data_IF_325301073691
#
_entry.id   IF_325301073691
#
_cell.length_a   1.000
_cell.length_b   1.000
_cell.length_c   1.000
_cell.angle_alpha   90.00
_cell.angle_beta   90.00
_cell.angle_gamma   90.00
#
_symmetry.space_group_name_H-M   'P 1'
#
loop_
_entity.id
_entity.type
_entity.pdbx_description
1 polymer ?
#
# COMPACT_ATOMS: atom_id res chain seq x y z
N UNK A 1 -7.22 29.07 13.75
CA UNK A 1 -7.89 27.88 13.91
C UNK A 1 -7.68 27.09 13.02
N UNK A 2 -7.48 25.58 13.78
CA UNK A 2 -6.98 24.21 12.88
C UNK A 2 -7.78 23.61 12.75
N UNK A 3 -8.49 23.86 11.28
CA UNK A 3 -9.69 22.46 10.57
C UNK A 3 -8.75 20.97 10.98
N UNK A 4 -9.81 20.26 11.91
CA UNK A 4 -9.74 19.40 11.87
C UNK A 4 -9.23 18.24 11.00
N UNK A 5 -8.43 17.70 10.79
CA UNK A 5 -8.01 16.80 9.96
C UNK A 5 -8.55 15.81 9.52
N UNK A 6 -10.04 15.75 8.89
CA UNK A 6 -10.36 14.27 8.81
C UNK A 6 -9.92 13.56 7.43
N UNK A 7 -9.78 11.97 7.20
CA UNK A 7 -8.98 11.49 6.26
C UNK A 7 -9.30 11.64 5.19
N UNK A 8 -8.55 11.72 4.61
CA UNK A 8 -8.68 12.40 2.80
C UNK A 8 -9.40 11.51 2.10
N UNK A 9 -10.65 12.15 1.27
CA UNK A 9 -11.16 11.33 0.26
C UNK A 9 -10.12 10.00 -0.53
N UNK A 10 -10.67 9.00 -0.32
CA UNK A 10 -10.09 7.90 -1.47
C UNK A 10 -9.33 8.76 -3.08
N UNK A 11 -8.68 8.37 -3.45
CA UNK A 11 -8.04 9.05 -4.36
C UNK A 11 -8.79 8.49 -6.18
N UNK A 12 -10.09 8.04 -5.97
CA UNK A 12 -10.63 7.28 -7.30
C UNK A 12 -9.93 7.98 -8.61
N UNK A 13 -10.21 9.27 -8.72
CA UNK A 13 -9.92 10.05 -10.19
C UNK A 13 -8.41 9.65 -10.63
N UNK A 14 -7.37 9.26 -9.72
CA UNK A 14 -6.44 8.82 -10.02
C UNK A 14 -5.82 7.56 -10.41
N UNK A 15 -6.46 6.77 -9.77
CA UNK A 15 -6.37 5.23 -9.66
C UNK A 15 -7.24 4.69 -11.55
N UNK A 16 -8.43 5.60 -11.39
CA UNK A 16 -9.56 5.73 -13.07
C UNK A 16 -8.26 5.83 -13.83
N UNK A 17 -7.95 7.00 -13.67
CA UNK A 17 -6.88 7.55 -14.82
C UNK A 17 -5.52 6.91 -15.10
N UNK A 18 -4.81 6.22 -13.85
CA UNK A 18 -3.63 5.31 -14.59
C UNK A 18 -4.26 4.47 -14.98
N UNK A 19 -5.05 3.58 -14.11
CA UNK A 19 -5.21 2.18 -14.75
C UNK A 19 -6.26 1.85 -16.12
N UNK A 20 -6.83 2.91 -16.47
CA UNK A 20 -7.68 2.81 -17.86
C UNK A 20 -6.63 3.71 -18.82
N UNK A 21 -6.03 4.86 -18.28
CA UNK A 21 -5.27 5.19 -19.71
C UNK A 21 -3.81 4.97 -19.36
N UNK A 22 -3.27 5.30 -18.38
CA UNK A 22 -1.73 5.01 -18.55
C UNK A 22 -1.54 3.25 -18.78
N UNK A 23 -2.34 2.43 -18.19
CA UNK A 23 -1.60 0.89 -18.07
C UNK A 23 -2.66 0.48 -18.91
N UNK A 24 -4.02 1.19 -19.64
CA UNK A 24 -4.52 0.82 -21.00
C UNK A 24 -5.53 -0.65 -20.42
N UNK A 25 -5.85 -0.95 -19.01
CA UNK A 25 -6.64 -2.10 -18.62
C UNK A 25 -7.85 -1.58 -19.30
N UNK A 26 -8.62 -2.33 -19.16
CA UNK A 26 -10.71 -2.02 -19.36
C UNK A 26 -11.11 -2.09 -18.23
N UNK A 27 -12.17 -1.85 -17.91
CA UNK A 27 -12.88 -1.48 -16.97
C UNK A 27 -13.18 -3.05 -15.82
N UNK A 28 -13.40 -4.06 -16.47
CA UNK A 28 -13.68 -4.97 -16.47
C UNK A 28 -12.48 -5.43 -15.77
N UNK A 29 -11.50 -5.35 -16.34
CA UNK A 29 -9.97 -5.75 -15.51
C UNK A 29 -9.29 -4.72 -14.65
N UNK A 30 -9.81 -4.03 -14.43
CA UNK A 30 -9.53 -2.94 -13.04
C UNK A 30 -10.78 -3.33 -11.87
N UNK A 31 -11.99 -3.61 -12.20
CA UNK A 31 -12.87 -4.08 -11.12
C UNK A 31 -12.68 -5.69 -10.71
N UNK A 32 -12.10 -6.33 -11.62
CA UNK A 32 -11.59 -7.82 -11.00
C UNK A 32 -10.25 -7.73 -10.52
N UNK A 33 -9.75 -6.62 -10.19
CA UNK A 33 -8.26 -6.47 -10.06
C UNK A 33 -8.53 -6.32 -8.46
N UNK A 34 -7.46 -6.98 -7.38
CA UNK A 34 -7.43 -6.56 -6.25
C UNK A 34 -7.04 -5.42 -5.39
N UNK A 35 -7.15 -4.92 -4.43
CA UNK A 35 -6.12 -3.77 -4.19
C UNK A 35 -4.99 -3.54 -3.92
N UNK A 36 -4.71 -5.13 -3.50
CA UNK A 36 -3.03 -5.43 -3.41
C UNK A 36 -2.43 -5.32 -4.56
N UNK A 37 -3.31 -6.17 -6.15
CA UNK A 37 -2.35 -5.91 -6.72
C UNK A 37 -2.83 -4.46 -7.55
N UNK A 38 -3.73 -3.87 -7.17
CA UNK A 38 -2.80 -2.54 -7.53
C UNK A 38 -2.17 -1.31 -6.66
N UNK A 39 -1.70 -2.00 -5.65
CA UNK A 39 -0.99 -0.70 -4.81
C UNK A 39 0.45 -1.81 -5.31
N UNK A 40 0.46 -3.01 -6.02
CA UNK A 40 2.24 -3.10 -6.54
C UNK A 40 2.06 -2.41 -7.85
N UNK A 41 1.22 -2.10 -8.34
CA UNK A 41 1.46 -1.16 -9.83
C UNK A 41 1.36 0.19 -9.56
N UNK A 42 1.12 0.52 -8.93
CA UNK A 42 1.31 2.09 -8.14
C UNK A 42 2.23 2.62 -7.54
N UNK A 43 2.67 1.18 -6.56
CA UNK A 43 3.79 1.53 -5.32
C UNK A 43 5.00 1.42 -6.61
N UNK A 44 5.63 3.18 -6.96
CA UNK A 44 7.36 3.12 -6.61
C UNK A 44 7.65 1.76 -5.82
N UNK A 45 8.43 1.71 -6.51
CA UNK A 45 9.79 0.19 -5.16
C UNK A 45 9.75 1.21 -4.10
N UNK A 46 9.12 0.57 -3.29
CA UNK A 46 8.97 1.36 -1.79
C UNK A 46 10.31 0.56 -0.84
N UNK A 47 10.89 1.83 -1.22
CA UNK A 47 12.53 1.30 0.12
C UNK A 47 11.69 0.67 0.95
N UNK A 48 11.39 -0.44 0.99
CA UNK A 48 10.83 -1.37 2.51
C UNK A 48 11.97 -1.20 3.21
N UNK A 49 11.78 -0.25 3.80
CA UNK A 49 12.12 0.44 4.91
C UNK A 49 12.56 -1.07 5.81
N UNK A 50 13.87 -1.49 5.95
CA UNK A 50 14.58 -2.72 6.82
C UNK A 50 13.82 -2.50 8.01
N UNK A 51 13.56 -3.70 8.83
CA UNK A 51 13.12 -3.68 9.91
C UNK A 51 13.84 -2.92 11.24
N UNK A 52 13.65 -1.99 11.92
CA UNK A 52 15.32 -1.57 12.85
C UNK A 52 15.36 -2.73 13.55
N UNK A 53 16.35 -2.46 13.98
CA UNK A 53 17.39 -3.31 14.95
C UNK A 53 16.52 -3.56 16.09
N UNK A 54 15.67 -2.25 16.43
CA UNK A 54 15.08 -2.34 17.81
C UNK A 54 13.52 -3.23 17.67
N UNK A 55 13.25 -3.51 16.57
CA UNK A 55 12.06 -3.99 16.02
C UNK A 55 11.78 -5.47 15.94
N UNK A 56 13.42 -5.65 15.17
CA UNK A 56 13.80 -6.90 15.51
C UNK A 56 13.92 -7.94 16.98
N UNK A 57 14.74 -6.90 17.64
CA UNK A 57 15.06 -7.71 19.03
C UNK A 57 13.82 -7.53 20.01
N UNK A 58 12.86 -6.78 19.67
CA UNK A 58 11.28 -7.17 20.63
C UNK A 58 10.61 -8.23 19.70
N UNK A 59 10.70 -8.29 18.88
CA UNK A 59 10.50 -9.94 18.29
C UNK A 59 10.49 -11.41 18.89
N UNK A 60 12.51 -11.24 18.75
CA UNK A 60 13.08 -12.38 19.08
C UNK A 60 12.99 -12.50 20.87
N UNK A 61 12.79 -11.24 21.28
CA UNK A 61 12.15 -11.24 23.23
C UNK A 61 10.72 -12.01 23.24
N UNK A 62 9.59 -11.54 22.35
CA UNK A 62 8.52 -11.93 22.47
C UNK A 62 8.40 -13.71 21.82
N UNK A 63 9.08 -13.93 20.82
CA UNK A 63 8.95 -14.83 20.14
C UNK A 63 10.30 -15.76 20.21
N UNK A 64 10.98 -16.24 21.62
CA UNK A 64 12.13 -17.08 21.35
C UNK A 64 12.04 -18.43 20.63
N UNK A 65 12.81 -18.31 19.89
CA UNK A 65 13.03 -19.73 18.85
C UNK A 65 13.43 -20.74 19.73
N UNK A 66 13.02 -20.78 20.47
CA UNK A 66 13.50 -22.45 21.12
C UNK A 66 12.45 -23.20 22.08
N UNK A 67 11.67 -24.26 21.03
CA UNK A 67 10.78 -25.51 21.41
C UNK A 67 11.31 -26.71 20.80
#
# INVERSE_FOLDING_TARGET
MSAGNGPAPFPWKLLLSLCLGKLGWRPGDFWAATPREIASLISTPDERMPISRGVLDRLMDRYPDGG
#
